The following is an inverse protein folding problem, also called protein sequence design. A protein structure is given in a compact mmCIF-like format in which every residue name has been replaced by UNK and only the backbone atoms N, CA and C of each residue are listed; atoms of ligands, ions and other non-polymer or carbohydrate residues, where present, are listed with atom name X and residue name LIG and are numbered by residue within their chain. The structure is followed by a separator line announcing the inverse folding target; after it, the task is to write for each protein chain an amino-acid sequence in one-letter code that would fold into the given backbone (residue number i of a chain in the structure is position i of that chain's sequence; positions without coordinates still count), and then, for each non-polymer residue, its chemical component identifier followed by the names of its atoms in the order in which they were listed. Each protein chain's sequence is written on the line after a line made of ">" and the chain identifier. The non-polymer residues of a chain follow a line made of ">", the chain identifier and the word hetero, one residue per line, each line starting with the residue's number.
data_IF_444140392250
#
_entry.id   IF_444140392250
#
_cell.length_a   1.000
_cell.length_b   1.000
_cell.length_c   1.000
_cell.angle_alpha   90.00
_cell.angle_beta   90.00
_cell.angle_gamma   90.00
#
_symmetry.space_group_name_H-M   'P 1'
#
loop_
_entity.id
_entity.type
_entity.pdbx_description
1 polymer ?
#
# COMPACT_ATOMS: atom_id res chain seq x y z
N UNK A 1 -3.88 -15.69 22.47
CA UNK A 1 -2.79 -15.62 21.12
C UNK A 1 -3.65 -14.64 20.86
N UNK A 2 -3.04 -13.55 19.85
CA UNK A 2 -4.24 -12.26 19.19
C UNK A 2 -4.46 -13.47 17.72
N UNK A 3 -5.43 -12.79 17.46
CA UNK A 3 -5.95 -13.38 16.09
C UNK A 3 -5.44 -13.61 14.97
N UNK A 4 -4.65 -12.05 14.67
CA UNK A 4 -3.69 -11.98 13.91
C UNK A 4 -2.01 -13.14 14.07
N UNK A 5 -2.11 -13.55 14.87
CA UNK A 5 -0.80 -14.44 15.23
C UNK A 5 -1.45 -16.27 14.64
N UNK A 6 -2.53 -16.29 15.22
CA UNK A 6 -3.07 -17.37 14.67
C UNK A 6 -3.76 -17.26 13.38
N UNK A 7 -3.85 -16.73 12.49
CA UNK A 7 -4.05 -16.73 11.20
C UNK A 7 -2.67 -16.82 10.75
N UNK A 8 -1.81 -15.68 11.20
CA UNK A 8 -0.40 -16.28 10.80
C UNK A 8 0.21 -17.47 10.51
N UNK A 9 0.65 -18.02 11.92
CA UNK A 9 0.70 -19.41 12.14
C UNK A 9 -0.06 -20.28 11.49
N UNK A 10 -1.40 -20.49 10.97
CA UNK A 10 -2.08 -21.55 10.05
C UNK A 10 -1.35 -21.30 8.73
N UNK A 11 -1.09 -19.78 8.26
CA UNK A 11 -0.99 -19.89 6.56
C UNK A 11 0.30 -20.52 6.97
N UNK A 12 1.54 -19.74 7.61
CA UNK A 12 2.61 -20.91 7.88
C UNK A 12 2.62 -22.04 7.75
N UNK A 13 1.64 -22.88 8.26
CA UNK A 13 1.57 -24.23 8.81
C UNK A 13 1.36 -24.66 7.29
N UNK A 14 0.19 -24.25 7.04
CA UNK A 14 0.03 -24.27 4.89
C UNK A 14 1.31 -24.12 4.01
N UNK A 15 2.22 -23.12 4.06
CA UNK A 15 3.05 -22.59 3.44
C UNK A 15 3.85 -24.40 3.48
N UNK A 16 4.72 -24.27 5.21
CA UNK A 16 5.20 -25.15 5.14
C UNK A 16 5.24 -26.68 4.42
N UNK A 17 3.57 -27.20 4.87
CA UNK A 17 3.39 -28.47 3.88
C UNK A 17 3.28 -28.47 2.55
N UNK A 18 3.54 -27.27 1.51
CA UNK A 18 4.07 -27.30 0.13
C UNK A 18 5.22 -27.86 -0.10
N UNK A 19 5.33 -28.26 -1.76
CA UNK A 19 6.78 -28.42 -1.64
C UNK A 19 7.74 -27.11 -2.29
N UNK A 20 9.19 -27.55 -2.13
CA UNK A 20 9.59 -26.67 -2.58
C UNK A 20 9.88 -26.22 -4.10
N UNK A 21 9.93 -24.89 -4.42
CA UNK A 21 10.06 -24.39 -5.93
C UNK A 21 11.16 -23.67 -6.03
N UNK A 22 11.89 -23.49 -7.13
CA UNK A 22 12.92 -22.87 -7.90
C UNK A 22 12.46 -21.99 -8.44
N UNK A 23 12.90 -20.49 -7.40
CA UNK A 23 12.78 -19.33 -8.77
C UNK A 23 14.23 -19.03 -9.26
N UNK A 24 13.92 -18.32 -10.46
CA UNK A 24 14.84 -18.10 -11.30
C UNK A 24 15.90 -16.43 -11.00
N UNK A 25 15.94 -15.84 -10.38
CA UNK A 25 16.09 -14.53 -10.19
C UNK A 25 16.89 -13.87 -9.14
N UNK A 26 16.55 -14.57 -7.68
CA UNK A 26 16.81 -14.18 -6.65
C UNK A 26 17.68 -15.43 -6.30
N UNK A 27 18.97 -14.51 -5.86
CA UNK A 27 20.24 -15.38 -5.09
C UNK A 27 20.40 -14.82 -4.12
N UNK A 28 20.80 -15.88 -3.28
CA UNK A 28 21.75 -15.70 -1.56
C UNK A 28 22.83 -15.43 -1.72
N UNK A 29 23.77 -14.68 -1.03
CA UNK A 29 24.90 -13.74 -0.98
C UNK A 29 25.81 -14.61 -1.34
N UNK A 30 25.76 -16.02 -1.35
CA UNK A 30 26.99 -17.03 -1.58
C UNK A 30 26.72 -17.50 -2.99
N UNK A 31 25.41 -16.89 -3.73
CA UNK A 31 25.30 -16.98 -5.15
C UNK A 31 24.20 -18.55 -5.16
N UNK A 32 24.14 -18.98 -4.34
CA UNK A 32 23.05 -20.36 -4.23
C UNK A 32 21.80 -19.50 -4.67
N UNK A 33 21.07 -20.16 -5.86
CA UNK A 33 19.69 -20.11 -5.72
C UNK A 33 18.40 -20.17 -4.97
N UNK A 34 17.63 -19.05 -4.72
CA UNK A 34 16.78 -19.12 -4.18
C UNK A 34 15.42 -20.08 -4.04
N UNK A 35 14.91 -21.12 -3.18
CA UNK A 35 13.94 -21.82 -3.44
C UNK A 35 12.50 -20.94 -2.24
N UNK A 36 11.66 -21.57 -2.97
CA UNK A 36 10.59 -20.91 -2.22
C UNK A 36 9.15 -22.27 -1.93
N UNK A 37 8.43 -21.97 -0.92
CA UNK A 37 7.14 -22.29 -0.65
C UNK A 37 5.96 -21.34 -0.52
N UNK A 38 5.02 -21.64 -1.67
CA UNK A 38 3.74 -20.65 -1.86
C UNK A 38 2.48 -20.98 -1.73
N UNK A 39 1.40 -20.62 -0.96
CA UNK A 39 0.15 -20.63 -1.37
C UNK A 39 0.10 -19.54 -2.51
N UNK A 40 -1.65 -19.66 -2.30
CA UNK A 40 -2.23 -18.70 -3.56
C UNK A 40 -3.59 -18.50 -2.94
N UNK A 41 -4.07 -17.08 -3.34
CA UNK A 41 -5.34 -16.63 -3.52
C UNK A 41 -6.09 -16.49 -1.81
N UNK A 42 -4.63 -16.51 -1.22
CA UNK A 42 -5.03 -16.27 0.85
C UNK A 42 -6.10 -15.04 0.99
N UNK A 43 -7.06 -15.16 1.30
CA UNK A 43 -7.85 -14.15 2.41
C UNK A 43 -7.56 -14.32 3.56
N UNK A 44 -7.21 -13.01 4.35
CA UNK A 44 -7.28 -13.17 5.74
C UNK A 44 -8.51 -11.82 6.30
N UNK A 45 -9.63 -12.21 7.12
CA UNK A 45 -10.25 -11.17 7.16
C UNK A 45 -9.89 -10.76 8.73
N UNK A 46 -10.23 -9.54 9.70
CA UNK A 46 -9.80 -8.64 10.71
C UNK A 46 -11.12 -8.07 11.00
N UNK A 47 -11.69 -8.01 12.15
CA UNK A 47 -12.40 -7.85 12.76
C UNK A 47 -11.55 -6.24 13.80
N UNK A 48 -11.58 -5.13 13.51
CA UNK A 48 -10.58 -4.02 13.58
C UNK A 48 -11.58 -3.38 15.29
N UNK A 49 -12.56 -3.17 15.63
CA UNK A 49 -13.35 -2.86 16.49
C UNK A 49 -12.89 -4.01 17.77
N UNK A 50 -12.27 -5.60 17.19
CA UNK A 50 -11.92 -6.34 18.72
C UNK A 50 -10.50 -6.12 18.72
N UNK A 51 -9.33 -6.00 18.01
CA UNK A 51 -8.32 -5.72 18.13
C UNK A 51 -7.72 -5.08 16.92
N UNK A 52 -6.24 -4.04 16.76
CA UNK A 52 -5.48 -4.20 15.63
C UNK A 52 -4.80 -5.46 15.41
N UNK A 53 -4.45 -5.55 14.68
CA UNK A 53 -4.09 -6.58 13.27
C UNK A 53 -2.64 -6.69 13.70
N UNK A 54 -1.72 -6.18 14.54
CA UNK A 54 -0.50 -6.52 14.70
C UNK A 54 0.26 -7.22 15.52
N UNK A 55 1.04 -8.07 14.74
CA UNK A 55 1.35 -9.40 15.17
C UNK A 55 2.10 -9.62 16.75
N UNK A 56 2.09 -10.52 17.46
CA UNK A 56 2.80 -10.54 18.72
C UNK A 56 4.10 -11.83 18.82
N UNK A 57 4.20 -12.41 17.40
CA UNK A 57 4.86 -13.78 17.54
C UNK A 57 6.37 -13.31 17.09
N UNK A 58 6.28 -11.96 16.79
CA UNK A 58 8.14 -11.38 16.56
C UNK A 58 7.83 -9.58 16.71
N UNK A 59 8.90 -8.94 17.28
CA UNK A 59 8.43 -7.60 17.40
C UNK A 59 8.60 -7.14 15.71
N UNK A 60 7.78 -5.93 15.70
CA UNK A 60 7.23 -5.86 14.44
C UNK A 60 7.75 -4.33 14.76
N UNK A 61 8.21 -3.38 13.44
CA UNK A 61 8.71 -1.99 13.49
C UNK A 61 7.38 -0.84 13.52
N UNK A 62 6.68 -0.84 13.74
CA UNK A 62 5.58 -0.23 13.61
C UNK A 62 5.25 1.32 13.46
N UNK A 63 6.44 1.44 14.57
CA UNK A 63 6.84 3.50 14.03
C UNK A 63 7.23 3.52 12.56
N UNK A 64 8.00 2.85 11.85
CA UNK A 64 8.40 2.88 10.58
C UNK A 64 7.42 2.85 9.66
N UNK A 65 6.27 1.52 9.68
CA UNK A 65 5.36 0.94 9.12
C UNK A 65 4.74 2.44 8.57
N UNK A 66 4.04 3.13 10.10
CA UNK A 66 3.50 4.23 10.12
C UNK A 66 4.35 5.66 9.74
N UNK A 67 5.46 5.54 9.36
CA UNK A 67 6.21 6.65 8.46
C UNK A 67 6.06 6.26 7.13
N UNK A 68 5.65 5.56 6.24
CA UNK A 68 5.90 5.00 5.37
C UNK A 68 4.61 4.88 4.56
N UNK A 69 3.52 4.75 5.86
CA UNK A 69 2.11 5.07 5.35
C UNK A 69 1.95 6.35 4.76
N UNK A 70 2.30 7.39 5.57
CA UNK A 70 2.41 8.71 5.79
C UNK A 70 3.16 9.46 4.89
N UNK A 71 4.41 8.85 4.34
CA UNK A 71 4.80 9.37 2.81
C UNK A 71 4.10 8.97 1.88
N UNK A 72 3.78 7.63 1.68
CA UNK A 72 2.70 6.92 0.54
C UNK A 72 1.29 8.04 0.38
N UNK A 73 0.51 8.31 1.65
CA UNK A 73 -0.86 8.91 1.56
C UNK A 73 -0.63 10.35 2.29
N UNK A 74 -0.30 10.68 2.94
CA UNK A 74 -0.35 12.31 3.23
C UNK A 74 0.95 12.85 2.81
N UNK A 75 2.01 12.46 2.62
CA UNK A 75 3.05 13.16 1.64
C UNK A 75 2.80 13.58 -0.14
N UNK A 76 2.63 12.20 -0.17
CA UNK A 76 2.41 11.64 -1.90
C UNK A 76 3.75 11.63 -2.72
N UNK A 77 4.74 11.42 -1.60
CA UNK A 77 6.26 11.98 -2.08
C UNK A 77 7.08 10.55 -2.82
N UNK A 78 7.66 10.92 -3.79
CA UNK A 78 8.08 9.67 -4.19
C UNK A 78 10.07 9.83 -4.16
N UNK A 79 10.02 11.16 -2.89
CA UNK A 79 11.43 11.46 -2.43
C UNK A 79 11.96 10.20 -0.92
N UNK A 80 12.67 9.67 -1.07
CA UNK A 80 12.86 8.44 -0.21
C UNK A 80 13.49 9.42 1.19
N UNK A 81 14.27 10.66 0.91
CA UNK A 81 14.76 11.66 2.22
C UNK A 81 13.44 12.16 3.03
N UNK A 82 12.26 12.28 2.09
CA UNK A 82 10.88 12.33 3.02
C UNK A 82 11.29 11.29 3.91
N UNK A 83 10.83 10.46 3.73
CA UNK A 83 10.51 9.40 4.07
C UNK A 83 11.75 8.86 5.76
N UNK A 84 13.01 9.49 5.16
CA UNK A 84 13.89 8.91 6.06
C UNK A 84 14.45 7.67 6.81
N UNK A 85 14.01 6.48 6.00
CA UNK A 85 14.56 4.92 6.50
C UNK A 85 15.29 5.12 4.92
N UNK A 86 16.08 3.67 4.99
CA UNK A 86 17.16 3.47 4.31
C UNK A 86 16.85 2.59 3.47
N UNK A 87 15.25 1.92 4.40
CA UNK A 87 14.73 0.37 3.13
C UNK A 87 14.16 0.64 1.75
N UNK A 88 14.63 1.59 1.34
CA UNK A 88 14.16 1.81 -0.08
C UNK A 88 15.08 2.16 -0.80
N UNK A 89 16.31 2.54 -0.17
CA UNK A 89 17.50 3.12 -1.17
C UNK A 89 18.03 2.62 -2.31
N UNK A 90 18.04 0.83 -2.51
CA UNK A 90 18.61 0.43 -3.50
C UNK A 90 17.30 0.29 -4.57
N UNK A 91 16.24 1.04 -4.24
CA UNK A 91 14.95 1.07 -5.18
C UNK A 91 15.01 2.57 -6.15
N UNK A 92 15.78 3.67 -5.50
CA UNK A 92 15.58 5.18 -5.80
C UNK A 92 16.93 5.63 -6.40
N UNK A 93 16.49 6.34 -7.24
CA UNK A 93 17.47 6.60 -8.90
C UNK A 93 18.47 7.79 -7.77
N UNK A 94 19.33 8.37 -8.93
CA UNK A 94 20.85 9.28 -8.34
C UNK A 94 20.06 10.09 -7.72
N UNK A 95 18.84 10.80 -7.50
CA UNK A 95 18.32 11.83 -6.87
C UNK A 95 17.44 11.54 -5.55
N UNK A 96 17.00 10.26 -5.79
CA UNK A 96 16.72 9.62 -4.16
C UNK A 96 15.24 9.30 -4.58
N UNK A 97 14.93 9.29 -5.80
CA UNK A 97 13.41 9.40 -6.22
C UNK A 97 13.10 7.87 -6.39
N UNK A 98 12.21 7.31 -6.18
CA UNK A 98 11.10 6.40 -6.80
C UNK A 98 9.87 6.85 -7.42
N UNK A 99 10.11 7.14 -8.77
CA UNK A 99 8.88 7.97 -9.34
C UNK A 99 8.31 6.73 -10.33
N UNK A 100 6.91 6.88 -10.56
CA UNK A 100 5.98 5.95 -11.13
C UNK A 100 5.61 5.19 -10.34
N UNK A 101 5.42 5.03 -9.15
CA UNK A 101 4.85 3.84 -8.06
C UNK A 101 4.64 4.82 -6.89
N UNK A 102 3.56 4.49 -5.81
CA UNK A 102 3.22 4.64 -5.06
C UNK A 102 2.66 5.87 -4.34
N UNK A 103 3.30 6.71 -3.42
CA UNK A 103 3.39 8.32 -3.71
C UNK A 103 2.47 9.26 -5.09
N UNK A 104 3.72 8.69 -6.20
CA UNK A 104 3.20 9.11 -7.37
C UNK A 104 1.40 8.78 -7.47
N UNK A 105 1.48 7.54 -7.72
CA UNK A 105 0.02 6.99 -7.93
C UNK A 105 -0.99 7.95 -7.24
N UNK A 106 -1.11 7.85 -5.98
CA UNK A 106 -2.10 8.63 -5.34
C UNK A 106 -2.02 9.75 -5.63
N UNK A 107 -0.80 10.27 -5.95
CA UNK A 107 -1.49 12.49 -5.92
C UNK A 107 -1.48 12.13 -7.77
N UNK A 108 -2.27 11.41 -8.35
CA UNK A 108 -2.84 11.84 -9.94
C UNK A 108 -4.46 12.07 -9.33
N UNK A 109 -4.52 12.86 -10.13
CA UNK A 109 -5.72 13.51 -10.37
C UNK A 109 -6.79 12.62 -10.64
N UNK A 110 -8.07 12.60 -10.15
CA UNK A 110 -9.31 11.40 -10.32
C UNK A 110 -10.22 12.74 -10.98
N UNK A 111 -10.75 11.78 -11.99
CA UNK A 111 -11.36 12.70 -12.70
C UNK A 111 -13.14 12.00 -12.83
N UNK A 112 -14.41 13.27 -12.38
CA UNK A 112 -15.07 12.82 -12.28
C UNK A 112 -16.61 12.97 -13.61
N UNK A 113 -16.07 14.01 -14.46
CA UNK A 113 -16.96 14.43 -15.14
C UNK A 113 -16.80 15.67 -15.79
N UNK A 114 -17.00 15.86 -16.98
CA UNK A 114 -16.89 17.43 -17.72
C UNK A 114 -18.04 18.53 -17.46
N UNK A 115 -17.65 19.84 -17.35
CA UNK A 115 -18.56 21.48 -16.86
C UNK A 115 -17.69 21.77 -15.67
N UNK A 116 -18.49 22.52 -15.36
CA UNK A 116 -18.23 23.23 -14.17
C UNK A 116 -18.29 22.75 -12.85
N UNK A 117 -17.49 22.22 -11.82
CA UNK A 117 -16.60 21.56 -11.25
C UNK A 117 -18.43 21.75 -9.90
N UNK A 118 -19.22 20.97 -10.02
CA UNK A 118 -19.89 20.98 -8.40
C UNK A 118 -18.85 20.94 -7.34
N UNK A 119 -19.82 21.51 -5.93
CA UNK A 119 -19.19 22.42 -4.78
C UNK A 119 -18.67 20.84 -3.95
N UNK A 120 -17.52 21.47 -3.82
CA UNK A 120 -16.31 20.52 -3.26
C UNK A 120 -15.68 19.15 -3.79
N UNK A 121 -15.81 19.69 -5.55
CA UNK A 121 -14.53 19.51 -6.35
C UNK A 121 -13.82 20.09 -6.81
N UNK A 122 -12.62 20.15 -7.39
CA UNK A 122 -11.97 21.04 -8.02
C UNK A 122 -12.42 20.95 -9.41
N UNK A 123 -12.72 22.28 -10.56
CA UNK A 123 -12.45 22.15 -11.70
C UNK A 123 -10.37 22.26 -12.08
N UNK A 124 -10.33 20.98 -12.87
CA UNK A 124 -8.69 21.11 -13.31
C UNK A 124 -8.65 21.53 -14.17
N UNK A 125 -8.46 20.91 -15.53
CA UNK A 125 -8.14 21.37 -16.85
C UNK A 125 -9.42 21.03 -18.04
N UNK A 126 -9.42 21.51 -19.42
CA UNK A 126 -9.92 21.66 -20.39
C UNK A 126 -11.44 21.21 -19.96
N UNK A 127 -11.86 21.95 -19.17
CA UNK A 127 -13.19 21.51 -18.53
C UNK A 127 -13.72 20.18 -18.04
N UNK A 128 -12.88 19.68 -17.48
CA UNK A 128 -12.66 18.30 -16.25
C UNK A 128 -12.92 18.87 -14.86
N UNK A 129 -13.80 18.67 -14.56
CA UNK A 129 -13.68 18.62 -13.22
C UNK A 129 -13.48 17.19 -12.40
N UNK A 130 -13.07 17.55 -10.78
CA UNK A 130 -12.79 16.45 -9.95
C UNK A 130 -11.59 16.16 -9.03
N UNK A 131 -10.97 15.82 -8.52
CA UNK A 131 -10.14 15.80 -7.34
C UNK A 131 -8.48 16.25 -7.87
N UNK A 132 -7.48 16.79 -7.55
CA UNK A 132 -6.08 16.72 -7.26
C UNK A 132 -5.56 15.39 -6.89
N UNK A 133 -6.41 14.37 -6.19
CA UNK A 133 -5.48 13.42 -5.68
C UNK A 133 -6.37 12.44 -5.37
N UNK A 134 -5.81 11.37 -5.25
CA UNK A 134 -6.67 9.78 -4.76
C UNK A 134 -7.30 10.30 -3.46
N UNK A 135 -6.19 10.68 -2.24
CA UNK A 135 -6.32 11.04 -1.13
C UNK A 135 -7.48 11.68 -0.84
N UNK A 136 -7.92 12.94 -1.41
CA UNK A 136 -8.63 14.04 -1.60
C UNK A 136 -10.26 13.86 -2.56
N UNK A 137 -10.41 12.28 -3.16
CA UNK A 137 -11.59 12.03 -3.96
C UNK A 137 -11.98 10.93 -2.36
N UNK A 138 -11.06 9.96 -1.69
CA UNK A 138 -11.59 9.00 -0.74
C UNK A 138 -12.29 10.00 0.41
N UNK A 139 -11.14 11.01 0.56
CA UNK A 139 -11.51 12.00 2.30
C UNK A 139 -13.22 12.25 1.88
N UNK A 140 -13.24 13.06 0.74
CA UNK A 140 -14.45 13.67 0.26
C UNK A 140 -15.59 12.47 0.46
N UNK A 141 -15.32 11.69 -0.50
CA UNK A 141 -16.70 10.50 -0.55
C UNK A 141 -16.82 10.10 0.09
N UNK A 142 -16.42 9.70 1.73
CA UNK A 142 -16.63 9.14 2.76
C UNK A 142 -17.54 9.80 3.72
N UNK A 143 -17.24 11.36 3.47
CA UNK A 143 -18.17 12.20 4.26
C UNK A 143 -19.19 12.38 3.37
N UNK A 144 -19.73 12.55 1.83
CA UNK A 144 -20.63 13.14 0.80
C UNK A 144 -21.12 11.98 -0.11
N UNK A 145 -20.74 10.97 0.01
CA UNK A 145 -21.13 9.79 -1.22
C UNK A 145 -20.98 8.36 -0.40
N UNK A 146 -21.26 8.27 0.99
CA UNK A 146 -21.04 6.98 1.74
C UNK A 146 -21.43 5.76 1.00
N UNK A 147 -22.25 5.90 0.07
CA UNK A 147 -23.33 4.79 -0.30
C UNK A 147 -22.41 4.13 -1.44
N UNK A 148 -21.74 5.03 -2.21
CA UNK A 148 -20.62 4.92 -3.36
C UNK A 148 -20.21 3.47 -3.00
N UNK A 149 -20.42 2.48 -4.20
CA UNK A 149 -19.62 1.76 -4.43
C UNK A 149 -17.98 1.68 -5.54
N UNK A 150 -17.99 3.01 -5.35
CA UNK A 150 -16.59 3.44 -6.15
C UNK A 150 -15.71 4.46 -5.58
N UNK A 151 -15.62 4.55 -4.08
CA UNK A 151 -14.09 4.78 -3.51
C UNK A 151 -12.92 3.57 -3.55
N UNK A 152 -12.63 4.03 -4.42
CA UNK A 152 -11.40 2.95 -4.86
C UNK A 152 -9.88 3.63 -4.95
N UNK A 153 -8.84 3.99 -4.70
CA UNK A 153 -7.49 4.19 -4.73
C UNK A 153 -6.91 2.80 -5.54
N UNK A 154 -5.84 3.30 -6.63
CA UNK A 154 -5.21 2.49 -7.73
C UNK A 154 -3.93 2.89 -7.87
#
# INVERSE_FOLDING_TARGET
>A
MARVDKIFQDNLALIMSQPWEEVKRPVYGDGTGVKVKRILQVCNQYDLRREFPLGSLRPTNLKNSIKEILWIWQKRSVDIKDLGLHIWDKWADDNGKIEGCYGDMVNRHVYMGTGKAPDGMTDIHDGLYGFLNQTDFILWSLKNDRSSRRIVAS
#
